data_IF_887021503504
#
_entry.id   IF_887021503504
#
_cell.length_a   1.000
_cell.length_b   1.000
_cell.length_c   1.000
_cell.angle_alpha   90.00
_cell.angle_beta   90.00
_cell.angle_gamma   90.00
#
_symmetry.space_group_name_H-M   'P 1'
#
loop_
_entity.id
_entity.type
_entity.pdbx_description
1 polymer ?
#
# COMPACT_ATOMS: atom_id res chain seq x y z
N UNK A 1 -28.01 15.17 2.69
CA UNK A 1 -27.63 14.42 4.04
C UNK A 1 -26.68 13.68 3.62
N UNK A 2 -25.55 14.18 3.88
CA UNK A 2 -24.42 13.24 3.48
C UNK A 2 -23.59 13.13 4.54
N UNK A 3 -23.95 12.39 5.75
CA UNK A 3 -23.34 11.93 6.31
C UNK A 3 -21.91 10.76 6.01
N UNK A 4 -20.78 11.49 6.07
CA UNK A 4 -20.05 10.68 5.28
C UNK A 4 -19.25 9.53 5.64
N UNK A 5 -20.03 8.27 5.80
CA UNK A 5 -19.81 7.31 6.90
C UNK A 5 -18.45 6.88 5.80
N UNK A 6 -17.27 7.21 6.34
CA UNK A 6 -16.23 6.62 5.98
C UNK A 6 -15.93 5.26 6.47
N UNK A 7 -15.93 4.38 5.11
CA UNK A 7 -15.85 2.79 5.11
C UNK A 7 -14.48 2.55 4.86
N UNK A 8 -13.27 2.10 5.45
CA UNK A 8 -11.87 1.66 5.39
C UNK A 8 -12.21 0.39 4.59
N UNK A 9 -11.46 -0.10 4.33
CA UNK A 9 -10.85 -1.16 3.52
C UNK A 9 -11.15 -2.37 4.75
N UNK A 10 -11.88 -3.54 4.66
CA UNK A 10 -11.94 -4.01 5.11
C UNK A 10 -12.28 -4.30 6.73
N UNK A 11 -12.88 -3.32 6.97
CA UNK A 11 -13.71 -2.99 7.91
C UNK A 11 -15.34 -3.30 7.74
N UNK A 12 -16.25 -3.91 9.00
CA UNK A 12 -17.72 -3.88 8.99
C UNK A 12 -18.64 -2.50 9.55
N UNK A 13 -19.23 -1.62 8.18
CA UNK A 13 -19.71 -0.49 8.74
C UNK A 13 -20.93 -0.40 8.96
N UNK A 14 -21.49 -0.51 10.71
CA UNK A 14 -22.73 -0.81 10.90
C UNK A 14 -23.80 1.01 10.68
N UNK A 15 -24.63 0.84 9.99
CA UNK A 15 -25.44 2.25 9.82
C UNK A 15 -26.83 1.99 10.27
N UNK A 16 -27.50 2.41 10.68
CA UNK A 16 -29.10 2.25 11.29
C UNK A 16 -29.54 3.84 10.30
N UNK A 17 -29.70 4.12 9.42
CA UNK A 17 -30.35 5.50 8.29
C UNK A 17 -32.11 6.05 8.79
N UNK A 18 -31.96 7.17 8.92
CA UNK A 18 -33.11 7.59 9.52
C UNK A 18 -33.15 8.62 8.25
N UNK A 19 -34.27 8.87 7.49
CA UNK A 19 -34.57 9.59 6.81
C UNK A 19 -35.31 10.82 6.89
N UNK A 20 -34.47 12.26 6.86
CA UNK A 20 -35.40 13.29 6.75
C UNK A 20 -34.91 13.97 5.52
N UNK A 21 -35.73 15.19 4.93
CA UNK A 21 -35.50 15.64 3.56
C UNK A 21 -35.21 16.89 4.26
N UNK A 22 -34.31 17.58 3.20
CA UNK A 22 -33.22 19.16 3.76
C UNK A 22 -32.75 19.40 2.41
N UNK A 23 -32.85 20.26 2.06
CA UNK A 23 -32.32 21.14 1.09
C UNK A 23 -30.21 21.43 1.54
N UNK A 24 -30.35 21.47 -0.05
CA UNK A 24 -28.60 21.33 -0.13
C UNK A 24 -27.82 22.74 0.45
N UNK A 25 -26.87 22.96 1.61
CA UNK A 25 -25.60 23.85 1.35
C UNK A 25 -24.61 23.25 1.99
N UNK A 26 -23.74 23.80 1.17
CA UNK A 26 -22.17 23.41 0.80
C UNK A 26 -21.75 23.39 2.34
N UNK A 27 -21.11 23.23 3.41
CA UNK A 27 -19.88 23.35 4.21
C UNK A 27 -18.75 22.49 4.28
N UNK A 28 -18.11 22.46 3.96
CA UNK A 28 -16.64 22.32 4.47
C UNK A 28 -16.46 22.66 5.70
N UNK A 29 -17.39 21.17 6.39
CA UNK A 29 -16.40 21.04 7.40
C UNK A 29 -15.64 20.18 7.84
N UNK A 30 -14.32 20.93 8.13
CA UNK A 30 -13.25 20.04 9.11
C UNK A 30 -14.05 19.47 10.39
N UNK A 31 -14.03 18.06 10.45
CA UNK A 31 -14.62 17.31 11.59
C UNK A 31 -12.99 16.92 12.07
N UNK A 32 -12.80 17.27 13.29
CA UNK A 32 -11.41 16.80 14.18
C UNK A 32 -12.14 15.68 14.96
N UNK A 33 -12.92 14.59 14.06
CA UNK A 33 -13.48 13.47 14.72
C UNK A 33 -12.13 12.65 15.64
N UNK A 34 -12.89 12.19 16.76
CA UNK A 34 -11.82 11.14 17.58
C UNK A 34 -11.76 10.07 16.62
N UNK A 35 -10.64 9.14 16.77
CA UNK A 35 -10.84 8.36 15.38
C UNK A 35 -11.92 6.74 16.35
N UNK A 36 -12.65 6.48 15.26
CA UNK A 36 -13.58 5.53 15.48
C UNK A 36 -13.21 4.57 16.04
N UNK A 37 -13.60 4.13 17.46
CA UNK A 37 -13.45 3.11 18.15
C UNK A 37 -13.46 1.79 17.12
N UNK A 38 -12.45 1.05 16.88
CA UNK A 38 -12.88 -0.19 16.37
C UNK A 38 -13.03 -1.74 17.92
N UNK A 39 -14.51 -1.87 17.47
CA UNK A 39 -15.08 -2.54 18.68
C UNK A 39 -15.16 -3.64 18.04
N UNK A 40 -15.08 -4.06 16.52
CA UNK A 40 -15.61 -5.31 16.13
C UNK A 40 -14.63 -6.56 15.63
N UNK A 41 -13.16 -5.78 15.71
CA UNK A 41 -12.28 -6.77 15.11
C UNK A 41 -10.66 -6.56 16.35
N UNK A 42 -10.13 -7.38 16.11
CA UNK A 42 -8.97 -7.13 17.38
C UNK A 42 -7.59 -7.48 16.44
N UNK A 43 -7.50 -7.00 14.98
CA UNK A 43 -6.76 -7.29 14.52
C UNK A 43 -5.60 -5.99 14.36
N UNK A 44 -4.14 -6.44 14.15
CA UNK A 44 -3.21 -5.41 14.58
C UNK A 44 -2.88 -4.99 12.95
N UNK A 45 -3.61 -3.48 12.58
CA UNK A 45 -3.12 -3.14 11.55
C UNK A 45 -2.84 -1.91 11.30
N UNK A 46 -1.95 -1.67 10.27
CA UNK A 46 -1.60 0.07 9.64
C UNK A 46 -2.50 0.29 8.24
N UNK A 47 -3.68 1.70 8.43
CA UNK A 47 -3.69 2.14 7.43
C UNK A 47 -3.45 3.32 6.74
N UNK A 48 -3.12 2.96 5.57
CA UNK A 48 -2.73 4.29 4.76
C UNK A 48 -3.95 4.51 3.86
N UNK A 49 -4.15 6.16 4.22
CA UNK A 49 -5.24 6.69 3.24
C UNK A 49 -4.45 7.18 2.01
N UNK A 50 -5.61 7.81 1.37
CA UNK A 50 -5.16 8.06 -0.18
C UNK A 50 -4.10 9.79 -0.09
N UNK A 51 -3.99 10.60 1.16
CA UNK A 51 -3.57 11.20 1.32
C UNK A 51 -2.01 10.99 1.55
N UNK A 52 -1.73 9.73 2.19
CA UNK A 52 -0.50 9.27 3.05
C UNK A 52 -0.11 8.32 1.50
N UNK A 53 -0.94 7.75 1.16
CA UNK A 53 -0.16 7.20 -0.68
C UNK A 53 0.33 7.98 -1.39
N UNK A 54 -0.23 9.15 -1.47
CA UNK A 54 0.10 9.91 -2.39
C UNK A 54 1.10 11.05 -1.41
N UNK A 55 1.51 11.72 -0.24
CA UNK A 55 2.18 12.06 0.03
C UNK A 55 3.27 11.29 1.08
N UNK A 56 3.40 9.97 1.06
CA UNK A 56 4.71 9.92 1.62
C UNK A 56 5.51 9.00 0.32
N UNK A 57 6.90 9.73 0.43
CA UNK A 57 8.13 8.94 -0.22
C UNK A 57 8.25 7.96 -0.63
N UNK A 58 8.08 7.10 -1.38
CA UNK A 58 8.70 5.50 -2.25
C UNK A 58 9.26 5.70 -2.99
N UNK A 59 10.16 4.88 -2.66
CA UNK A 59 10.61 4.42 -4.05
C UNK A 59 10.32 3.90 -4.95
N UNK A 60 10.70 4.26 -6.06
CA UNK A 60 10.00 3.93 -7.56
C UNK A 60 8.55 3.92 -7.43
N UNK A 61 7.90 4.86 -6.36
CA UNK A 61 6.34 4.40 -6.17
C UNK A 61 6.09 3.03 -6.26
N UNK A 62 6.86 2.01 -5.75
CA UNK A 62 6.30 0.98 -5.56
C UNK A 62 5.41 0.86 -4.47
N UNK A 63 4.49 0.34 -4.91
CA UNK A 63 3.26 -0.17 -3.70
C UNK A 63 3.33 -0.51 -2.39
N UNK A 64 4.39 -1.90 -2.86
CA UNK A 64 5.12 -3.09 -1.57
C UNK A 64 5.95 -2.56 -0.32
N UNK A 65 6.45 -1.29 -1.08
CA UNK A 65 6.90 -0.72 -0.01
C UNK A 65 5.90 -0.05 1.43
N UNK A 66 4.84 0.40 1.12
CA UNK A 66 4.14 0.70 2.11
C UNK A 66 4.41 -0.30 3.35
N UNK A 67 4.61 -1.69 3.26
CA UNK A 67 4.68 -3.02 4.05
C UNK A 67 5.76 -2.82 5.36
N UNK A 68 7.32 -1.80 4.45
CA UNK A 68 7.94 -1.49 5.60
C UNK A 68 7.90 -0.53 6.43
N UNK A 69 6.44 0.11 6.66
CA UNK A 69 6.13 1.05 7.41
C UNK A 69 5.58 0.87 8.37
N UNK A 70 5.42 -0.49 8.22
CA UNK A 70 4.49 -1.32 9.23
C UNK A 70 5.67 -1.58 10.17
N UNK A 71 5.33 -1.99 11.67
CA UNK A 71 5.93 -2.75 12.73
C UNK A 71 6.51 -4.11 12.46
N UNK A 72 8.01 -4.43 12.87
CA UNK A 72 8.17 -5.37 12.65
C UNK A 72 8.28 -6.26 11.28
N UNK A 73 8.63 -5.16 10.51
CA UNK A 73 8.84 -5.68 8.79
C UNK A 73 10.59 -4.86 8.56
N UNK A 74 10.82 -6.53 7.67
CA UNK A 74 11.95 -6.28 7.59
C UNK A 74 12.43 -6.51 5.79
N UNK A 75 12.90 -5.71 4.83
CA UNK A 75 13.42 -6.18 3.31
C UNK A 75 13.96 -7.12 3.51
N UNK A 76 14.04 -8.57 2.85
CA UNK A 76 14.76 -9.73 2.24
C UNK A 76 15.92 -9.10 1.60
N UNK A 77 17.06 -9.13 1.44
CA UNK A 77 18.34 -9.04 0.92
C UNK A 77 18.43 -9.63 -0.57
N UNK A 78 17.26 -10.44 -0.96
CA UNK A 78 17.05 -11.49 -2.07
C UNK A 78 15.76 -10.81 -2.91
N UNK A 79 16.08 -10.78 -4.36
CA UNK A 79 14.95 -10.44 -5.41
C UNK A 79 14.36 -11.43 -6.09
N UNK A 80 13.42 -11.82 -6.75
CA UNK A 80 12.92 -12.44 -8.05
C UNK A 80 13.88 -12.20 -9.23
N UNK A 81 14.13 -12.36 -9.78
CA UNK A 81 14.38 -11.82 -11.78
C UNK A 81 13.55 -11.03 -12.28
N UNK A 82 13.48 -10.06 -12.91
CA UNK A 82 13.18 -9.02 -13.45
C UNK A 82 11.85 -9.86 -14.50
N UNK A 83 12.44 -10.67 -14.80
CA UNK A 83 11.74 -11.18 -15.75
C UNK A 83 10.59 -12.31 -15.04
N UNK A 84 10.09 -12.33 -14.04
CA UNK A 84 9.43 -13.23 -13.03
C UNK A 84 9.18 -11.95 -11.84
N UNK A 85 9.31 -10.87 -11.44
CA UNK A 85 9.07 -9.43 -10.59
C UNK A 85 9.37 -8.32 -11.84
N UNK A 86 8.64 -8.03 -13.09
CA UNK A 86 8.65 -6.88 -13.82
C UNK A 86 8.33 -5.70 -13.27
N UNK A 87 7.24 -5.83 -12.27
CA UNK A 87 7.09 -4.82 -11.80
C UNK A 87 7.89 -4.44 -10.42
N UNK A 88 9.07 -5.45 -9.70
CA UNK A 88 9.56 -4.87 -8.61
C UNK A 88 8.82 -5.25 -7.53
N UNK A 89 8.37 -5.95 -7.47
CA UNK A 89 7.48 -6.11 -5.75
C UNK A 89 8.39 -6.27 -4.94
N UNK A 90 8.58 -6.06 -3.33
CA UNK A 90 9.35 -6.34 -2.17
C UNK A 90 9.12 -7.98 -1.65
N UNK A 91 10.28 -8.09 -1.49
CA UNK A 91 10.16 -9.76 -0.27
C UNK A 91 10.46 -8.68 0.45
N UNK A 92 9.35 -8.98 1.95
CA UNK A 92 9.39 -8.50 3.06
C UNK A 92 8.88 -9.67 4.30
N UNK A 93 9.70 -9.37 5.47
CA UNK A 93 9.48 -10.65 6.25
C UNK A 93 8.64 -9.53 7.12
N UNK A 94 7.37 -10.21 7.44
CA UNK A 94 6.68 -9.69 8.66
C UNK A 94 6.75 -10.56 9.85
N UNK A 95 7.07 -9.89 11.14
CA UNK A 95 7.35 -10.75 12.41
C UNK A 95 8.12 -12.02 12.29
N UNK A 96 8.97 -11.69 11.44
CA UNK A 96 9.90 -12.72 11.16
C UNK A 96 9.09 -14.46 10.24
N UNK A 97 8.31 -13.75 9.70
CA UNK A 97 7.48 -14.93 8.89
C UNK A 97 8.42 -14.74 7.10
N UNK A 98 8.21 -15.78 6.48
CA UNK A 98 8.81 -15.88 5.13
C UNK A 98 7.65 -14.56 4.46
N UNK A 99 8.27 -14.27 3.46
CA UNK A 99 7.49 -13.29 2.53
C UNK A 99 6.36 -13.60 1.88
N UNK A 100 6.29 -14.66 1.01
CA UNK A 100 5.16 -15.57 0.36
C UNK A 100 4.05 -15.58 1.63
N UNK A 101 4.02 -15.99 2.95
CA UNK A 101 3.25 -15.93 3.77
C UNK A 101 2.41 -14.79 3.55
N UNK A 102 2.65 -13.45 3.37
CA UNK A 102 1.91 -12.11 3.14
C UNK A 102 0.87 -12.37 2.00
N UNK A 103 -0.36 -12.31 2.18
CA UNK A 103 -1.44 -12.46 1.36
C UNK A 103 -1.88 -10.80 0.79
N UNK A 104 -1.97 -11.12 -0.44
CA UNK A 104 -2.51 -9.24 -1.01
C UNK A 104 -3.73 -9.67 -1.87
N UNK A 105 -4.55 -8.68 -1.53
CA UNK A 105 -6.03 -8.42 -1.97
C UNK A 105 -5.65 -7.05 -2.84
N UNK A 106 -6.55 -7.37 -3.70
CA UNK A 106 -6.95 -6.12 -4.47
C UNK A 106 -8.50 -6.04 -4.62
N UNK A 107 -9.24 -5.18 -4.30
CA UNK A 107 -10.91 -5.17 -4.53
C UNK A 107 -11.25 -6.00 -3.74
N UNK A 108 -11.12 -6.72 -2.93
CA UNK A 108 -11.31 -7.64 -2.24
C UNK A 108 -11.21 -9.47 -3.05
N UNK A 109 -10.44 -9.29 -4.03
CA UNK A 109 -9.97 -10.29 -4.70
C UNK A 109 -8.52 -11.03 -4.57
N UNK A 110 -8.31 -12.06 -4.23
CA UNK A 110 -6.91 -12.75 -4.66
C UNK A 110 -5.98 -11.82 -5.57
N UNK A 111 -4.36 -11.42 -5.07
CA UNK A 111 -3.42 -10.56 -5.81
C UNK A 111 -2.18 -10.79 -5.30
N UNK A 112 -2.25 -12.32 -5.27
CA UNK A 112 -0.80 -12.84 -4.56
C UNK A 112 -0.73 -13.96 -5.73
N UNK A 113 0.70 -14.28 -6.24
CA UNK A 113 1.18 -15.02 -7.07
C UNK A 113 1.34 -16.16 -6.15
N UNK A 114 0.56 -17.58 -6.70
CA UNK A 114 0.94 -18.85 -5.95
C UNK A 114 1.80 -19.80 -5.82
N UNK A 115 3.03 -19.30 -7.02
CA UNK A 115 4.51 -19.77 -7.20
C UNK A 115 5.38 -19.35 -6.16
N UNK A 116 5.60 -18.13 -6.59
CA UNK A 116 6.46 -16.81 -6.30
C UNK A 116 6.33 -16.41 -4.79
N UNK A 117 4.66 -16.11 -4.20
CA UNK A 117 4.38 -15.88 -3.12
C UNK A 117 4.59 -14.00 -2.74
N UNK A 118 4.65 -13.43 -4.89
CA UNK A 118 4.67 -11.89 -4.41
C UNK A 118 3.39 -11.47 -5.10
N UNK A 119 3.19 -10.25 -4.75
CA UNK A 119 2.20 -9.45 -5.29
C UNK A 119 2.02 -9.74 -6.95
N UNK A 120 0.95 -9.82 -7.77
CA UNK A 120 0.47 -10.22 -8.69
C UNK A 120 0.18 -8.84 -9.43
N UNK A 121 -0.38 -7.36 -9.24
CA UNK A 121 -0.78 -6.38 -9.71
C UNK A 121 -0.31 -5.16 -8.72
N UNK A 122 0.70 -4.77 -8.85
CA UNK A 122 0.87 -3.45 -7.97
C UNK A 122 0.45 -2.42 -8.64
N UNK A 123 -0.18 -1.99 -7.60
CA UNK A 123 -1.78 -0.61 -8.52
C UNK A 123 -1.01 0.24 -8.49
N UNK A 124 -0.99 1.49 -9.32
CA UNK A 124 -0.43 2.66 -9.03
C UNK A 124 -1.06 3.77 -7.68
N UNK A 125 -0.31 4.27 -7.20
CA UNK A 125 -0.43 4.84 -5.91
C UNK A 125 -1.87 5.36 -6.37
N UNK A 126 -2.19 6.50 -7.70
CA UNK A 126 -2.60 7.31 -7.49
C UNK A 126 -4.47 6.56 -7.93
N UNK A 127 -4.17 5.49 -7.89
CA UNK A 127 -5.48 4.66 -8.20
C UNK A 127 -5.81 3.61 -6.85
N UNK A 128 -5.11 4.12 -5.66
CA UNK A 128 -5.43 3.19 -4.67
C UNK A 128 -6.20 4.27 -3.65
N UNK A 129 -7.36 4.14 -3.11
CA UNK A 129 -8.00 4.77 -2.12
C UNK A 129 -7.22 4.61 -0.85
N UNK A 130 -7.29 3.72 -1.09
CA UNK A 130 -6.38 3.17 1.09
C UNK A 130 -6.09 1.88 0.61
N UNK A 131 -5.07 1.53 1.77
CA UNK A 131 -4.56 0.27 1.72
C UNK A 131 -4.02 0.23 3.38
N UNK A 132 -4.38 -1.68 3.95
CA UNK A 132 -4.66 -1.50 5.21
C UNK A 132 -3.70 -3.04 5.16
N UNK A 133 -2.89 -2.77 6.37
CA UNK A 133 -1.73 -4.13 6.13
C UNK A 133 -1.92 -4.27 7.68
N UNK A 134 -2.53 -5.71 7.49
CA UNK A 134 -2.69 -6.37 8.90
C UNK A 134 -1.51 -7.31 9.22
N UNK A 135 -1.06 -7.27 10.17
CA UNK A 135 0.11 -7.81 10.44
C UNK A 135 -0.13 -9.18 11.63
N UNK A 136 -1.26 -9.56 12.38
CA UNK A 136 -1.30 -10.37 13.34
C UNK A 136 -2.80 -10.15 14.00
N UNK A 137 -3.38 -11.01 14.10
CA UNK A 137 -5.01 -10.98 14.72
C UNK A 137 -5.83 -10.92 13.16
N UNK A 138 -5.61 -11.18 12.08
CA UNK A 138 -6.16 -10.89 11.17
C UNK A 138 -7.46 -12.16 10.91
N UNK A 139 -8.84 -11.81 10.36
CA UNK A 139 -9.95 -12.74 10.15
C UNK A 139 -9.69 -14.11 9.76
N UNK A 140 -10.38 -15.09 10.12
CA UNK A 140 -9.97 -16.53 9.35
C UNK A 140 -10.73 -16.30 7.88
N UNK A 141 -11.26 -15.29 7.32
CA UNK A 141 -11.75 -15.10 5.82
C UNK A 141 -10.61 -15.33 4.96
N UNK A 142 -9.59 -14.86 5.51
CA UNK A 142 -8.10 -15.02 4.88
C UNK A 142 -7.17 -16.26 5.21
N UNK A 143 -7.87 -17.06 4.83
CA UNK A 143 -7.22 -18.23 4.75
C UNK A 143 -5.87 -19.00 4.27
N UNK A 144 -5.21 -17.49 3.88
CA UNK A 144 -4.09 -18.08 2.79
C UNK A 144 -3.02 -17.16 3.30
N UNK A 145 -2.81 -16.60 4.57
CA UNK A 145 -1.86 -15.42 5.42
C UNK A 145 -1.62 -16.50 6.25
N UNK A 146 -0.37 -16.37 6.62
CA UNK A 146 0.52 -16.49 7.80
C UNK A 146 1.39 -15.36 8.43
N UNK A 147 2.12 -14.80 7.61
CA UNK A 147 2.81 -13.84 8.16
C UNK A 147 2.21 -12.23 8.14
N UNK A 148 0.82 -12.04 6.91
CA UNK A 148 0.13 -10.57 7.34
C UNK A 148 -0.82 -10.75 5.69
N UNK A 149 -1.30 -9.61 5.86
CA UNK A 149 -2.35 -9.34 4.79
C UNK A 149 -2.11 -8.18 4.42
N UNK A 150 -2.00 -7.61 2.91
CA UNK A 150 -2.24 -6.56 2.52
C UNK A 150 -3.14 -6.09 1.51
N UNK A 151 -4.28 -5.42 2.00
CA UNK A 151 -5.41 -5.15 1.33
C UNK A 151 -5.72 -3.79 0.69
N UNK A 152 -5.99 -3.72 -0.90
CA UNK A 152 -5.84 -2.42 -1.34
C UNK A 152 -6.99 -2.26 -2.07
N UNK A 153 -7.45 -1.10 -1.62
CA UNK A 153 -8.79 -0.25 -2.30
C UNK A 153 -8.72 0.34 -3.63
N UNK A 154 -9.03 0.01 -4.79
CA UNK A 154 -8.54 1.28 -5.57
C UNK A 154 -9.63 2.18 -5.44
N UNK A 155 -9.63 3.50 -6.35
CA UNK A 155 -10.64 5.06 -6.01
C UNK A 155 -11.91 4.23 -6.58
N UNK A 156 -13.41 4.49 -6.38
CA UNK A 156 -14.28 3.76 -7.06
C UNK A 156 -14.75 5.34 -8.34
N UNK A 157 -15.31 4.65 -9.27
CA UNK A 157 -15.94 5.77 -10.49
C UNK A 157 -16.84 6.67 -9.84
N UNK A 158 -16.57 7.65 -10.36
CA UNK A 158 -18.40 8.91 -10.37
C UNK A 158 -18.57 9.13 -11.68
N UNK A 159 -20.04 9.72 -11.06
CA UNK A 159 -20.65 10.21 -12.86
C UNK A 159 -19.78 11.50 -13.22
N UNK A 160 -18.89 11.99 -12.27
CA UNK A 160 -18.33 13.48 -12.68
C UNK A 160 -17.26 13.08 -13.62
N UNK A 161 -16.49 13.67 -14.84
CA UNK A 161 -15.03 13.09 -15.43
C UNK A 161 -14.01 13.68 -14.66
N UNK A 162 -13.62 13.04 -14.29
CA UNK A 162 -11.84 13.04 -13.73
C UNK A 162 -11.01 12.36 -13.73
N UNK A 163 -9.83 12.69 -13.62
CA UNK A 163 -8.30 11.82 -13.82
C UNK A 163 -7.21 12.62 -13.06
N UNK A 164 -6.37 11.88 -13.36
CA UNK A 164 -4.82 11.54 -12.84
C UNK A 164 -3.87 12.20 -13.78
N UNK A 165 -2.83 13.14 -14.19
CA UNK A 165 -1.69 12.42 -15.22
C UNK A 165 -0.44 13.34 -13.86
N UNK A 166 0.49 12.30 -14.42
CA UNK A 166 1.82 11.83 -13.43
C UNK A 166 3.01 12.34 -14.10
N UNK A 167 4.20 12.36 -14.16
CA UNK A 167 5.29 12.18 -14.24
C UNK A 167 6.44 12.18 -13.89
N UNK A 168 7.36 11.17 -13.40
CA UNK A 168 8.87 10.60 -12.39
C UNK A 168 9.95 10.65 -13.48
N UNK A 169 11.08 10.97 -13.30
CA UNK A 169 12.23 10.72 -13.51
C UNK A 169 13.15 11.13 -12.40
N UNK A 170 13.78 9.76 -11.96
CA UNK A 170 14.88 9.31 -11.58
C UNK A 170 16.34 9.02 -12.29
N UNK A 171 17.13 9.37 -12.34
CA UNK A 171 17.97 9.35 -12.99
C UNK A 171 19.65 9.61 -12.31
N UNK A 172 20.52 8.55 -12.88
CA UNK A 172 21.81 8.64 -12.22
C UNK A 172 22.75 10.11 -12.09
N UNK A 173 22.27 11.29 -12.49
CA UNK A 173 22.62 12.33 -12.84
C UNK A 173 22.31 12.96 -11.47
N UNK A 174 21.12 12.56 -11.04
CA UNK A 174 20.14 13.40 -9.88
C UNK A 174 20.37 12.94 -8.66
N UNK A 175 20.79 11.58 -8.65
CA UNK A 175 21.22 10.70 -7.66
C UNK A 175 21.84 10.82 -6.44
N UNK A 176 21.74 11.03 -5.13
CA UNK A 176 22.86 11.19 -4.12
C UNK A 176 23.79 10.01 -4.13
N UNK A 177 24.91 9.67 -3.74
CA UNK A 177 25.58 8.94 -3.04
C UNK A 177 25.43 8.66 -1.88
N UNK A 178 24.69 7.21 -1.44
CA UNK A 178 24.80 6.24 0.02
C UNK A 178 26.07 7.31 0.73
N UNK A 179 26.04 7.60 1.66
CA UNK A 179 27.35 7.77 2.45
C UNK A 179 27.24 6.98 3.19
N UNK A 180 27.29 5.71 3.94
CA UNK A 180 27.48 4.78 4.13
C UNK A 180 28.14 3.28 3.46
N UNK A 181 28.57 3.35 1.93
CA UNK A 181 28.67 2.31 0.93
C UNK A 181 30.23 2.69 0.54
N UNK A 182 31.18 1.59 0.51
CA UNK A 182 32.50 1.96 -0.18
C UNK A 182 32.00 1.95 -2.08
N UNK A 183 31.79 2.95 -2.44
CA UNK A 183 31.82 3.25 -3.86
C UNK A 183 32.92 2.73 -4.53
N UNK A 184 32.81 1.68 -5.40
CA UNK A 184 32.96 1.26 -6.81
C UNK A 184 32.55 1.75 -7.95
N UNK A 185 33.49 2.27 -9.13
CA UNK A 185 32.62 3.34 -10.35
C UNK A 185 32.37 2.08 -10.72
N UNK A 186 30.84 1.96 -10.86
CA UNK A 186 30.20 1.39 -12.07
C UNK A 186 30.89 0.90 -13.40
N UNK A 187 31.41 -0.39 -13.92
CA UNK A 187 32.73 -0.46 -14.71
C UNK A 187 32.21 -0.20 -15.89
N UNK A 188 30.84 0.02 -16.30
CA UNK A 188 30.00 0.25 -17.88
C UNK A 188 30.26 1.50 -18.00
N UNK A 189 29.49 2.78 -17.01
CA UNK A 189 29.07 3.86 -16.98
C UNK A 189 29.90 4.72 -16.53
N UNK A 190 31.35 4.48 -16.24
CA UNK A 190 32.60 4.81 -15.06
C UNK A 190 31.80 5.95 -13.68
N UNK A 191 30.27 5.69 -13.53
CA UNK A 191 30.17 6.72 -12.23
C UNK A 191 29.85 5.59 -10.91
N UNK A 192 29.32 6.56 -9.78
CA UNK A 192 29.83 6.21 -8.41
C UNK A 192 28.61 5.88 -8.21
N UNK A 193 27.67 5.24 -8.28
CA UNK A 193 26.23 5.37 -8.04
C UNK A 193 25.84 3.85 -7.78
N UNK A 194 24.87 3.30 -6.94
CA UNK A 194 24.53 2.35 -6.50
C UNK A 194 24.11 1.61 -7.49
N UNK A 195 23.78 0.33 -7.69
CA UNK A 195 23.23 -0.18 -8.67
C UNK A 195 21.68 -0.47 -8.20
N UNK A 196 20.87 -0.02 -9.01
CA UNK A 196 19.71 0.81 -8.61
C UNK A 196 18.85 -1.01 -8.99
N UNK A 197 19.56 -2.30 -8.79
CA UNK A 197 18.80 -3.31 -8.49
C UNK A 197 19.83 -4.40 -8.34
N UNK A 198 19.71 -4.63 -7.16
CA UNK A 198 20.01 -6.62 -6.88
C UNK A 198 18.31 -6.54 -6.62
#
# INVERSE_FOLDING_TARGET
MSDNLQVSADTGAKFDATLKTGAQTETVQVTAEAPQLKTDRADVATIFNERSLEQLPTFNRNFTNFLLLSPGTTKMGWSHASSENPQGSQQIFVNGQQFAGTAYELDGTDNQDPILGIIVVNPNLDSVSETKITSQNYDAEFGKAIAGIVTAQTKSGSNNLHGTGFWYRRSDALQARDPFTQFQKDPITKRFIPSSAA
#
